data_IF_376758831905
#
_entry.id   IF_376758831905
#
_cell.length_a   1.000
_cell.length_b   1.000
_cell.length_c   1.000
_cell.angle_alpha   90.00
_cell.angle_beta   90.00
_cell.angle_gamma   90.00
#
_symmetry.space_group_name_H-M   'P 1'
#
loop_
_entity.id
_entity.type
_entity.pdbx_description
1 polymer ?
#
# COMPACT_ATOMS: atom_id res chain seq x y z
N UNK A 1 -16.93 17.78 4.22
CA UNK A 1 -16.76 15.96 4.02
C UNK A 1 -14.91 16.00 3.97
N UNK A 2 -14.57 15.63 4.91
CA UNK A 2 -12.68 15.69 4.54
C UNK A 2 -12.35 13.85 5.37
N UNK A 3 -12.73 13.37 4.01
CA UNK A 3 -12.79 11.84 4.49
C UNK A 3 -12.02 10.62 3.49
N UNK A 4 -11.07 11.57 2.48
CA UNK A 4 -10.49 10.38 1.55
C UNK A 4 -8.93 10.47 1.50
N UNK A 5 -8.17 10.87 2.31
CA UNK A 5 -6.57 10.38 2.37
C UNK A 5 -6.31 10.03 3.31
N UNK A 6 -6.99 9.73 4.52
CA UNK A 6 -6.65 9.43 6.07
C UNK A 6 -7.17 7.60 6.06
N UNK A 7 -7.78 7.39 4.60
CA UNK A 7 -8.27 5.49 5.11
C UNK A 7 -6.81 4.80 4.24
N UNK A 8 -5.51 5.51 3.71
CA UNK A 8 -5.07 4.55 2.90
C UNK A 8 -3.66 4.39 3.91
N UNK A 9 -3.68 5.23 4.99
CA UNK A 9 -2.57 5.34 5.91
C UNK A 9 -2.72 3.90 6.69
N UNK A 10 -1.91 3.11 6.66
CA UNK A 10 -2.17 2.00 7.46
C UNK A 10 -0.59 1.74 7.87
N UNK A 11 -0.67 1.19 9.23
CA UNK A 11 0.21 0.57 9.64
C UNK A 11 0.55 -1.00 9.75
N UNK A 12 1.66 -1.73 8.57
CA UNK A 12 1.78 -2.87 8.13
C UNK A 12 2.53 -3.43 9.25
N UNK A 13 2.01 -4.88 9.66
CA UNK A 13 2.46 -6.06 10.69
C UNK A 13 2.60 -6.75 10.46
N UNK A 14 2.26 -7.41 9.21
CA UNK A 14 2.18 -8.40 8.91
C UNK A 14 2.15 -9.02 7.33
N UNK A 15 2.58 -9.26 6.41
CA UNK A 15 2.57 -9.81 5.00
C UNK A 15 2.78 -11.29 4.99
N UNK A 16 1.73 -12.35 4.98
CA UNK A 16 1.73 -13.46 4.28
C UNK A 16 1.63 -14.07 3.25
N UNK A 17 2.62 -14.41 2.70
CA UNK A 17 1.62 -15.28 1.22
C UNK A 17 1.50 -16.93 1.81
N UNK A 18 0.75 -17.59 0.97
CA UNK A 18 0.18 -19.09 1.01
C UNK A 18 0.36 -19.68 -0.45
N UNK A 19 1.07 -19.82 -0.56
CA UNK A 19 1.12 -20.58 -2.36
C UNK A 19 0.14 -21.57 -2.72
N UNK A 20 -0.15 -22.65 -1.62
CA UNK A 20 -0.93 -23.58 -2.41
C UNK A 20 -2.48 -22.89 -2.41
N UNK A 21 -2.98 -21.96 -2.05
CA UNK A 21 -4.29 -21.18 -2.55
C UNK A 21 -4.11 -19.51 -3.13
N UNK A 22 -2.95 -19.44 -3.42
CA UNK A 22 -2.47 -18.38 -4.00
C UNK A 22 -2.82 -16.77 -3.28
N UNK A 23 -2.79 -17.34 -1.84
CA UNK A 23 -3.22 -16.30 -0.84
C UNK A 23 -2.56 -15.43 -0.51
N UNK A 24 -2.52 -13.99 0.00
CA UNK A 24 -1.76 -12.90 0.70
C UNK A 24 -2.99 -12.39 2.21
N UNK A 25 -2.38 -12.50 2.76
CA UNK A 25 -3.12 -11.61 4.27
C UNK A 25 -2.12 -10.65 4.36
N UNK A 26 -2.91 -9.90 4.97
CA UNK A 26 -2.16 -8.23 5.22
C UNK A 26 -2.84 -8.03 6.79
N UNK A 27 -1.77 -7.97 7.61
CA UNK A 27 -1.99 -7.90 8.98
C UNK A 27 -1.70 -6.37 8.93
N UNK A 28 -2.59 -5.10 9.52
CA UNK A 28 -2.29 -3.69 9.76
C UNK A 28 -3.17 -3.21 11.17
N UNK A 29 -2.87 -1.90 11.39
CA UNK A 29 -3.86 -1.25 12.12
C UNK A 29 -4.10 0.43 11.12
N UNK A 30 -5.14 1.04 11.76
CA UNK A 30 -5.46 2.08 10.90
C UNK A 30 -6.19 2.97 11.99
N UNK A 31 -5.48 3.88 12.17
CA UNK A 31 -6.09 5.31 12.90
C UNK A 31 -7.61 5.35 12.56
N UNK A 32 -8.20 5.42 13.48
CA UNK A 32 -10.18 6.15 13.24
C UNK A 32 -10.46 6.20 14.21
N UNK A 33 -10.96 8.09 14.38
CA UNK A 33 -11.39 8.59 15.47
C UNK A 33 -10.31 8.76 16.45
N UNK A 34 -9.21 8.98 16.41
CA UNK A 34 -7.48 8.85 17.03
C UNK A 34 -7.36 7.56 18.04
N UNK A 35 -8.19 6.61 17.75
CA UNK A 35 -7.93 4.90 18.07
C UNK A 35 -7.07 4.04 16.74
N UNK A 36 -6.00 3.21 17.48
CA UNK A 36 -5.72 1.95 16.63
C UNK A 36 -6.33 1.04 16.46
N UNK A 37 -7.08 0.95 15.25
CA UNK A 37 -7.86 -0.21 15.28
C UNK A 37 -6.81 -1.57 14.22
N UNK A 38 -7.34 -2.65 15.11
CA UNK A 38 -6.74 -4.09 13.74
C UNK A 38 -7.72 -4.28 13.03
N UNK A 39 -6.65 -4.59 11.58
CA UNK A 39 -7.19 -5.13 10.43
C UNK A 39 -6.45 -6.49 9.34
N UNK A 40 -7.39 -7.29 9.40
CA UNK A 40 -6.89 -8.41 8.49
C UNK A 40 -7.35 -8.21 7.33
N UNK A 41 -6.80 -7.93 6.13
CA UNK A 41 -7.32 -8.35 5.04
C UNK A 41 -6.63 -9.73 3.98
N UNK A 42 -7.24 -10.02 3.14
CA UNK A 42 -6.90 -11.22 2.12
C UNK A 42 -6.89 -10.37 0.60
N UNK A 43 -5.80 -10.91 0.21
CA UNK A 43 -5.98 -10.92 -1.51
C UNK A 43 -5.43 -12.00 -2.02
N UNK A 44 -6.12 -12.61 -3.50
CA UNK A 44 -6.08 -13.79 -4.19
C UNK A 44 -5.17 -13.58 -5.13
N UNK A 45 -4.11 -14.09 -5.86
CA UNK A 45 -3.83 -14.22 -7.11
C UNK A 45 -4.76 -14.44 -8.38
N UNK A 46 -4.57 -13.34 -9.13
CA UNK A 46 -5.28 -13.90 -10.40
C UNK A 46 -4.23 -14.19 -11.30
N UNK A 47 -3.57 -13.04 -11.76
CA UNK A 47 -2.65 -13.42 -12.75
C UNK A 47 -0.89 -13.33 -12.68
N UNK A 48 -0.05 -14.07 -12.80
CA UNK A 48 1.18 -13.57 -13.16
C UNK A 48 1.31 -12.73 -11.09
N UNK A 49 2.17 -11.60 -10.85
CA UNK A 49 2.23 -11.18 -9.54
C UNK A 49 1.19 -10.45 -9.16
N UNK A 50 -0.20 -10.30 -9.89
CA UNK A 50 -1.25 -9.38 -9.35
C UNK A 50 -2.44 -10.04 -8.45
N UNK A 51 -2.40 -9.78 -7.72
CA UNK A 51 -3.64 -9.72 -6.92
C UNK A 51 -4.94 -9.06 -6.63
N UNK A 52 -5.98 -9.35 -6.12
CA UNK A 52 -7.45 -8.86 -6.19
C UNK A 52 -7.68 -9.11 -4.41
N UNK A 53 -7.89 -7.88 -4.18
CA UNK A 53 -8.68 -8.14 -3.03
C UNK A 53 -9.81 -8.63 -2.83
N UNK A 54 -10.27 -9.36 -1.31
CA UNK A 54 -11.00 -10.41 -1.09
C UNK A 54 -12.27 -9.36 -0.42
N UNK A 55 -13.21 -8.80 -0.51
CA UNK A 55 -14.08 -8.09 0.03
C UNK A 55 -15.12 -7.35 -0.85
N UNK A 56 -16.10 -6.79 -0.46
CA UNK A 56 -17.08 -5.34 -1.47
C UNK A 56 -16.30 -4.28 -2.04
N UNK A 57 -15.28 -3.99 -1.74
CA UNK A 57 -14.17 -3.21 -2.63
C UNK A 57 -13.55 -3.78 -3.87
N UNK A 58 -13.16 -3.26 -4.58
CA UNK A 58 -12.28 -3.89 -5.96
C UNK A 58 -10.80 -3.19 -5.01
N UNK A 59 -10.05 -3.99 -4.68
CA UNK A 59 -8.82 -3.90 -4.36
C UNK A 59 -7.57 -4.75 -5.50
N UNK A 60 -6.99 -3.85 -5.73
CA UNK A 60 -5.60 -4.36 -6.17
C UNK A 60 -4.10 -4.39 -6.09
N UNK A 61 -3.70 -5.31 -5.81
CA UNK A 61 -2.15 -5.12 -5.63
C UNK A 61 -1.10 -6.12 -6.20
N UNK A 62 0.01 -5.11 -6.65
CA UNK A 62 1.06 -5.75 -7.51
C UNK A 62 2.49 -5.26 -6.90
N UNK A 63 3.24 -6.17 -6.17
CA UNK A 63 4.49 -6.06 -6.01
C UNK A 63 5.23 -5.61 -7.29
N UNK A 64 5.54 -4.31 -7.49
CA UNK A 64 6.75 -4.19 -8.34
C UNK A 64 8.49 -4.62 -8.20
N UNK A 65 8.93 -4.54 -6.90
CA UNK A 65 10.06 -4.85 -6.54
C UNK A 65 10.12 -5.63 -5.14
N UNK A 66 10.89 -6.52 -4.93
CA UNK A 66 10.84 -7.37 -3.87
C UNK A 66 11.85 -8.53 -3.02
N UNK A 67 12.22 -7.95 -2.47
CA UNK A 67 13.67 -9.05 -1.96
C UNK A 67 13.03 -9.35 -0.47
N UNK A 68 14.11 -10.22 0.44
CA UNK A 68 13.48 -10.44 1.65
C UNK A 68 13.20 -9.71 2.72
N UNK A 69 14.06 -8.29 2.72
CA UNK A 69 14.04 -7.28 3.41
C UNK A 69 12.66 -5.97 2.96
N UNK A 70 12.97 -5.98 1.75
CA UNK A 70 12.26 -4.59 1.46
C UNK A 70 11.23 -4.97 0.25
N UNK A 71 10.08 -4.47 0.03
CA UNK A 71 9.01 -4.50 -1.11
C UNK A 71 8.17 -3.02 -1.54
N UNK A 72 8.43 -2.95 -2.82
CA UNK A 72 8.02 -1.89 -3.45
C UNK A 72 6.52 -2.45 -4.36
N UNK A 73 5.14 -1.60 -3.79
CA UNK A 73 4.37 -2.74 -4.54
C UNK A 73 3.24 -1.30 -5.02
N UNK A 74 2.65 -1.42 -5.74
CA UNK A 74 1.06 -0.78 -6.16
C UNK A 74 0.00 -0.94 -6.09
N UNK A 75 -0.73 -0.86 -4.71
CA UNK A 75 -1.78 -0.58 -4.78
C UNK A 75 -3.20 0.34 -5.56
N UNK A 76 -4.01 -0.72 -6.00
CA UNK A 76 -5.56 -0.07 -6.53
C UNK A 76 -6.77 0.24 -6.16
N UNK A 77 -7.40 1.01 -5.38
CA UNK A 77 -8.56 1.64 -5.03
C UNK A 77 -9.41 1.94 -5.70
N UNK A 78 -10.91 1.19 -5.74
CA UNK A 78 -11.75 1.62 -6.66
C UNK A 78 -13.33 1.53 -5.66
N UNK A 79 -13.54 2.96 -5.27
CA UNK A 79 -14.15 3.03 -4.15
C UNK A 79 -15.27 3.02 -4.55
N UNK A 80 -16.77 3.15 -3.33
CA UNK A 80 -18.28 2.80 -4.02
C UNK A 80 -18.58 3.64 -5.08
N UNK A 81 -18.10 4.78 -4.87
CA UNK A 81 -18.46 5.90 -5.89
C UNK A 81 -17.72 5.45 -7.38
N UNK A 82 -17.05 4.98 -7.44
CA UNK A 82 -16.45 4.04 -8.58
C UNK A 82 -14.51 5.36 -8.90
N UNK A 83 -14.48 6.43 -8.09
CA UNK A 83 -13.09 7.21 -7.76
C UNK A 83 -11.63 5.98 -7.65
N UNK A 84 -11.05 5.92 -8.73
CA UNK A 84 -9.69 5.16 -8.66
C UNK A 84 -8.95 5.82 -8.05
N UNK A 85 -7.97 5.31 -6.71
CA UNK A 85 -7.24 5.49 -6.11
C UNK A 85 -6.14 5.26 -6.29
N UNK A 86 -4.49 5.44 -6.88
CA UNK A 86 -3.25 4.91 -6.95
C UNK A 86 -2.36 4.81 -6.18
N UNK A 87 -1.84 4.18 -5.39
CA UNK A 87 -0.57 4.24 -4.23
C UNK A 87 -0.04 3.05 -4.09
N UNK A 88 1.51 4.16 -4.31
CA UNK A 88 2.82 2.95 -3.92
C UNK A 88 3.34 2.76 -2.70
N UNK A 89 3.80 1.58 -2.30
CA UNK A 89 4.09 1.74 -1.05
C UNK A 89 5.29 1.07 -1.09
N UNK A 90 6.16 1.68 -0.24
CA UNK A 90 7.60 0.90 0.00
C UNK A 90 7.55 0.31 1.20
N UNK A 91 7.52 -0.50 1.69
CA UNK A 91 7.93 -2.15 3.28
C UNK A 91 9.14 -1.97 3.47
N UNK A 92 9.59 -2.13 4.48
CA UNK A 92 10.72 -2.47 5.09
C UNK A 92 10.83 -3.46 6.61
N UNK A 93 11.39 -3.83 6.76
CA UNK A 93 12.19 -4.93 8.12
C UNK A 93 12.46 -4.31 8.88
N UNK A 94 13.27 -3.18 7.98
CA UNK A 94 14.36 -2.28 8.83
C UNK A 94 13.37 -0.94 9.78
N UNK A 95 13.71 -0.28 10.23
CA UNK A 95 13.70 1.71 10.43
C UNK A 95 14.53 2.42 9.06
N UNK A 96 14.95 2.11 8.58
CA UNK A 96 15.51 2.78 6.91
C UNK A 96 15.58 1.89 6.10
N UNK A 97 16.39 2.56 4.68
CA UNK A 97 16.43 2.15 3.69
C UNK A 97 17.34 2.63 3.03
N UNK A 98 18.06 1.87 1.81
CA UNK A 98 19.32 2.68 1.34
C UNK A 98 18.94 3.77 0.61
N UNK A 99 19.79 5.10 0.09
CA UNK A 99 19.11 5.81 -0.78
C UNK A 99 18.89 5.14 -2.63
N UNK A 100 19.60 4.40 -2.41
CA UNK A 100 18.91 3.01 -3.99
C UNK A 100 17.94 2.74 -4.01
N UNK A 101 17.52 2.29 -3.20
CA UNK A 101 16.00 1.15 -2.45
C UNK A 101 15.01 2.65 -2.45
N UNK A 102 15.22 3.78 -1.95
CA UNK A 102 14.37 5.13 -2.26
C UNK A 102 14.22 5.50 -3.70
N UNK A 103 15.44 5.80 -3.98
CA UNK A 103 14.93 6.47 -5.36
C UNK A 103 14.55 5.20 -6.96
N UNK A 104 14.47 4.01 -6.43
CA UNK A 104 14.11 2.88 -7.23
C UNK A 104 12.58 3.11 -6.86
N UNK A 105 11.60 3.37 -5.48
CA UNK A 105 10.36 3.95 -5.10
C UNK A 105 9.87 5.09 -6.38
N UNK A 106 10.51 6.14 -5.72
CA UNK A 106 10.39 7.53 -6.54
C UNK A 106 10.19 7.11 -8.16
N UNK A 107 11.32 6.34 -8.65
CA UNK A 107 10.97 6.46 -9.88
C UNK A 107 9.78 5.35 -10.39
N UNK A 108 9.36 4.43 -9.57
CA UNK A 108 8.16 3.76 -9.82
C UNK A 108 6.77 4.75 -9.75
N UNK A 109 6.79 5.23 -8.71
CA UNK A 109 6.09 6.39 -8.17
C UNK A 109 5.78 7.44 -9.59
N UNK A 110 6.68 7.90 -9.89
CA UNK A 110 6.73 8.44 -11.41
C UNK A 110 6.00 8.20 -12.63
N UNK A 111 6.50 6.69 -12.62
CA UNK A 111 6.11 6.05 -13.60
C UNK A 111 4.56 5.87 -13.63
N UNK A 112 3.77 5.94 -12.29
CA UNK A 112 2.44 5.69 -11.98
C UNK A 112 1.40 6.76 -12.49
N UNK A 113 2.74 7.78 -12.17
CA UNK A 113 2.13 9.77 -12.29
C UNK A 113 1.67 10.40 -11.27
N UNK A 114 1.85 9.73 -9.54
CA UNK A 114 1.93 10.17 -8.15
C UNK A 114 3.20 11.06 -8.04
N UNK A 115 2.08 12.30 -8.12
CA UNK A 115 3.15 13.27 -7.16
C UNK A 115 3.95 13.59 -6.11
N UNK A 116 5.28 13.94 -6.10
CA UNK A 116 5.98 14.04 -5.54
C UNK A 116 5.52 14.66 -3.69
N UNK A 117 5.04 15.12 -3.77
CA UNK A 117 4.50 16.36 -2.71
C UNK A 117 3.52 15.39 -2.07
N UNK A 118 2.94 14.45 -2.44
CA UNK A 118 1.64 13.19 -1.93
C UNK A 118 2.91 12.18 -0.98
N UNK A 119 3.95 12.63 -0.66
CA UNK A 119 4.85 11.47 -0.19
C UNK A 119 4.15 11.83 1.25
N UNK A 120 3.88 10.51 2.03
CA UNK A 120 3.43 10.30 3.36
C UNK A 120 4.80 10.12 4.16
N UNK A 121 5.81 9.94 4.87
CA UNK A 121 6.35 9.37 5.61
C UNK A 121 6.03 8.83 6.71
N UNK A 122 5.44 7.36 6.36
CA UNK A 122 4.59 6.82 8.00
C UNK A 122 5.78 6.51 8.72
N UNK A 123 7.39 6.39 8.85
CA UNK A 123 8.25 5.97 9.63
C UNK A 123 8.13 6.83 10.51
N UNK A 124 7.89 8.16 10.52
CA UNK A 124 8.47 9.13 11.81
C UNK A 124 7.17 9.00 12.78
N UNK A 125 5.97 8.30 12.56
CA UNK A 125 5.11 8.17 13.29
C UNK A 125 4.90 7.07 13.95
N UNK A 126 5.64 5.83 14.05
CA UNK A 126 5.36 4.37 14.30
C UNK A 126 7.36 4.08 14.63
N UNK A 127 7.38 3.41 16.16
CA UNK A 127 8.79 3.48 16.24
C UNK A 127 9.62 1.56 15.77
N UNK A 128 8.15 1.17 15.75
CA UNK A 128 9.32 -0.75 15.02
C UNK A 128 8.96 -1.00 13.86
N UNK A 129 8.44 -0.46 12.80
CA UNK A 129 8.57 -1.09 11.43
C UNK A 129 8.20 -0.03 10.31
N UNK A 130 9.36 0.33 9.31
CA UNK A 130 8.86 1.21 8.34
C UNK A 130 7.89 0.05 7.27
N UNK A 131 6.46 1.35 7.22
CA UNK A 131 5.88 1.32 5.56
C UNK A 131 6.42 2.68 5.29
N UNK A 132 6.40 2.83 4.12
CA UNK A 132 6.21 4.39 3.50
C UNK A 132 5.27 3.94 2.78
N UNK A 133 4.49 5.35 2.10
CA UNK A 133 2.99 5.41 1.34
C UNK A 133 3.29 6.48 0.60
N UNK A 134 2.52 6.60 -0.34
CA UNK A 134 3.05 7.82 -1.08
C UNK A 134 1.41 7.34 -1.74
N UNK A 135 0.59 8.39 -2.01
CA UNK A 135 -1.09 7.90 -2.39
C UNK A 135 -1.36 9.37 -3.57
N UNK A 136 -1.70 9.17 -4.73
CA UNK A 136 -2.28 10.02 -5.18
C UNK A 136 -4.13 9.73 -5.81
N UNK A 137 -4.85 10.50 -5.21
CA UNK A 137 -6.02 10.35 -5.72
C UNK A 137 -5.87 11.27 -7.14
N UNK A 138 -5.96 10.39 -8.17
CA UNK A 138 -6.16 10.48 -9.33
C UNK A 138 -7.74 10.73 -9.89
N UNK A 139 -8.63 11.42 -9.66
CA UNK A 139 -9.57 11.86 -10.08
C UNK A 139 -9.55 11.04 -11.69
N UNK A 140 -9.86 10.13 -12.64
CA UNK A 140 -10.36 9.81 -13.21
C UNK A 140 -11.33 10.38 -14.47
N UNK A 141 -11.19 11.55 -14.78
CA UNK A 141 -12.35 12.21 -15.47
C UNK A 141 -12.22 11.28 -17.36
N UNK A 142 -13.44 10.74 -17.20
CA UNK A 142 -13.89 10.32 -18.88
C UNK A 142 -15.28 9.53 -17.96
#
# INVERSE_FOLDING_TARGET
MILEESKFIVYMRKMQYTSYNGLISFNYYFKYDGECLRRISYAKRHTGNYFIGIGTLNNYFKPMYMTEDVMIALYINVDVQGVTSYITELFAKETSVSQEVFDMYMDYTRQVGIPEENLIDIIKTVSHAIQMSMYECIRSTT
#
